data_IF_987717827169
#
_entry.id   IF_987717827169
#
_cell.length_a   1.000
_cell.length_b   1.000
_cell.length_c   1.000
_cell.angle_alpha   90.00
_cell.angle_beta   90.00
_cell.angle_gamma   90.00
#
_symmetry.space_group_name_H-M   'P 1'
#
loop_
_entity.id
_entity.type
_entity.pdbx_description
1 polymer ?
#
# COMPACT_ATOMS: atom_id res chain seq x y z
N UNK A 1 -25.72 -59.62 -38.38
CA UNK A 1 -25.82 -58.68 -39.72
C UNK A 1 -25.24 -57.35 -39.88
N UNK A 2 -24.21 -57.20 -40.98
CA UNK A 2 -23.51 -56.39 -41.15
C UNK A 2 -23.83 -54.92 -41.39
N UNK A 3 -23.16 -53.52 -40.74
CA UNK A 3 -22.27 -53.24 -42.11
C UNK A 3 -21.48 -51.79 -41.06
N UNK A 4 -20.24 -51.86 -41.74
CA UNK A 4 -19.42 -50.89 -41.62
C UNK A 4 -19.75 -49.90 -42.70
N UNK A 5 -19.10 -48.46 -42.11
CA UNK A 5 -18.56 -47.59 -42.68
C UNK A 5 -17.87 -46.65 -42.11
N UNK A 6 -16.51 -46.75 -42.05
CA UNK A 6 -15.26 -45.99 -43.13
C UNK A 6 -15.40 -45.04 -43.32
N UNK A 7 -13.95 -43.83 -42.30
CA UNK A 7 -13.51 -42.88 -42.45
C UNK A 7 -13.81 -42.23 -44.10
N UNK A 8 -13.73 -40.80 -44.20
CA UNK A 8 -13.17 -39.81 -45.32
C UNK A 8 -12.55 -38.11 -44.50
N UNK A 9 -11.00 -38.41 -44.52
CA UNK A 9 -10.60 -36.76 -43.76
C UNK A 9 -10.82 -36.14 -45.26
N UNK A 10 -11.04 -34.62 -44.73
CA UNK A 10 -11.29 -33.54 -46.27
C UNK A 10 -10.46 -32.52 -45.73
N UNK A 11 -9.35 -32.32 -46.13
CA UNK A 11 -8.12 -31.01 -46.42
C UNK A 11 -8.51 -30.23 -46.96
N UNK A 12 -9.29 -29.13 -46.48
CA UNK A 12 -9.48 -28.01 -47.42
C UNK A 12 -8.25 -26.98 -47.64
N UNK A 13 -7.61 -27.01 -48.81
CA UNK A 13 -6.39 -25.82 -49.30
C UNK A 13 -7.03 -24.38 -49.29
N UNK A 14 -6.40 -23.57 -48.66
CA UNK A 14 -6.66 -22.25 -48.87
C UNK A 14 -5.64 -21.54 -50.34
N UNK A 15 -6.64 -21.32 -51.58
CA UNK A 15 -5.90 -20.61 -52.63
C UNK A 15 -5.24 -19.33 -52.27
N UNK A 16 -4.42 -18.62 -52.24
CA UNK A 16 -3.96 -17.33 -52.18
C UNK A 16 -3.95 -16.90 -54.01
N UNK A 17 -4.82 -16.23 -54.12
CA UNK A 17 -4.63 -15.26 -54.83
C UNK A 17 -4.31 -14.01 -55.14
N UNK A 18 -3.05 -13.44 -56.12
CA UNK A 18 -2.47 -12.29 -55.79
C UNK A 18 -3.03 -11.25 -56.91
N UNK A 19 -3.73 -10.55 -56.96
CA UNK A 19 -3.98 -9.87 -58.32
C UNK A 19 -2.96 -8.62 -58.54
N UNK A 20 -2.39 -8.57 -59.35
CA UNK A 20 -1.08 -7.11 -59.58
C UNK A 20 -2.07 -6.31 -60.67
N UNK A 21 -2.95 -5.49 -60.08
CA UNK A 21 -3.10 -4.08 -61.12
C UNK A 21 -2.38 -2.89 -61.08
N UNK A 22 -1.92 -2.97 -62.16
CA UNK A 22 -0.70 -1.36 -62.43
C UNK A 22 -1.39 -0.31 -62.36
N UNK A 23 -1.59 1.14 -61.38
CA UNK A 23 -1.86 2.17 -61.69
C UNK A 23 -0.62 3.24 -61.93
N UNK A 24 -0.83 3.81 -62.87
CA UNK A 24 0.43 4.66 -63.64
C UNK A 24 0.48 5.96 -62.26
N UNK A 25 1.67 6.76 -61.85
CA UNK A 25 2.17 7.41 -60.91
C UNK A 25 2.19 8.88 -61.65
N UNK A 26 1.43 9.23 -61.56
CA UNK A 26 0.95 10.85 -61.47
C UNK A 26 1.98 11.69 -60.78
N UNK A 27 3.20 12.02 -61.01
CA UNK A 27 4.07 12.97 -59.63
C UNK A 27 3.34 14.12 -59.37
N UNK A 28 3.24 14.38 -58.19
CA UNK A 28 2.09 15.72 -57.65
C UNK A 28 3.92 16.30 -56.66
N UNK A 29 4.29 17.19 -57.03
CA UNK A 29 5.18 17.52 -55.61
C UNK A 29 4.41 18.03 -54.31
N UNK A 30 4.69 17.64 -53.58
CA UNK A 30 4.36 17.77 -52.27
C UNK A 30 5.42 18.62 -51.52
N UNK A 31 5.32 19.45 -51.03
CA UNK A 31 5.84 20.63 -50.40
C UNK A 31 5.60 19.80 -48.59
N UNK A 32 6.73 19.68 -48.67
CA UNK A 32 6.57 18.95 -46.63
C UNK A 32 7.12 20.39 -46.26
N UNK A 33 6.34 20.44 -45.20
CA UNK A 33 6.66 21.75 -44.15
C UNK A 33 7.69 20.97 -43.32
N UNK A 34 8.73 21.64 -43.42
CA UNK A 34 9.61 21.42 -42.30
C UNK A 34 9.11 21.42 -40.97
N UNK A 35 8.97 19.95 -40.17
CA UNK A 35 8.73 20.02 -38.95
C UNK A 35 9.97 20.42 -38.01
N UNK A 36 10.14 21.58 -37.82
CA UNK A 36 11.24 22.02 -36.39
C UNK A 36 10.79 21.77 -35.40
N UNK A 37 10.51 20.21 -35.09
CA UNK A 37 9.82 20.11 -34.12
C UNK A 37 11.11 19.55 -32.88
N UNK A 38 11.91 20.51 -32.16
CA UNK A 38 12.33 19.37 -31.48
C UNK A 38 11.95 18.62 -30.63
N UNK A 39 11.52 17.41 -31.18
CA UNK A 39 11.83 16.58 -29.92
C UNK A 39 12.37 16.22 -28.80
N UNK A 40 12.14 17.00 -27.52
CA UNK A 40 12.30 16.40 -26.42
C UNK A 40 12.74 15.15 -26.35
N UNK A 41 13.63 14.39 -25.85
CA UNK A 41 13.85 13.25 -25.55
C UNK A 41 13.17 13.78 -24.03
N UNK A 42 11.97 13.17 -23.67
CA UNK A 42 11.98 12.75 -22.07
C UNK A 42 12.71 12.42 -21.70
N UNK A 43 14.03 12.85 -21.32
CA UNK A 43 14.58 11.78 -20.44
C UNK A 43 13.78 11.12 -19.12
N UNK A 44 13.55 9.52 -19.34
CA UNK A 44 13.35 8.88 -18.22
C UNK A 44 13.70 9.26 -17.24
N UNK A 45 12.85 9.85 -15.88
CA UNK A 45 12.89 10.22 -15.08
C UNK A 45 13.76 9.07 -14.14
N UNK A 46 14.65 9.32 -13.63
CA UNK A 46 15.25 7.66 -12.96
C UNK A 46 14.85 7.69 -11.51
N UNK A 47 13.49 7.17 -11.32
CA UNK A 47 12.94 7.11 -10.47
C UNK A 47 13.48 5.62 -9.15
N UNK A 48 12.70 5.61 -8.20
CA UNK A 48 13.40 4.35 -7.33
C UNK A 48 12.76 2.96 -8.23
N UNK A 49 13.78 2.11 -7.86
CA UNK A 49 13.65 0.77 -8.49
C UNK A 49 13.12 -0.42 -7.64
N UNK A 50 13.72 -0.30 -6.52
CA UNK A 50 13.44 -1.28 -5.45
C UNK A 50 13.65 -0.40 -4.05
N UNK A 51 13.17 -0.65 -3.14
CA UNK A 51 13.25 0.00 -1.60
C UNK A 51 13.54 -1.35 -0.35
N UNK A 52 14.10 -1.73 0.54
CA UNK A 52 14.62 -2.42 1.19
C UNK A 52 14.32 -1.78 2.48
N UNK A 53 12.76 -1.87 3.32
CA UNK A 53 12.75 -1.15 4.22
C UNK A 53 12.73 -2.13 5.88
N UNK A 54 14.25 -1.59 6.44
CA UNK A 54 14.97 -2.67 7.60
C UNK A 54 14.62 -2.00 8.79
N UNK A 55 14.17 -0.72 9.06
CA UNK A 55 13.60 0.02 10.79
C UNK A 55 13.07 -0.98 10.92
N UNK A 56 13.59 -0.99 12.55
CA UNK A 56 12.89 -1.87 13.46
C UNK A 56 11.80 -0.70 13.96
N UNK A 57 11.52 -1.67 14.54
CA UNK A 57 10.13 -1.34 15.14
C UNK A 57 10.39 -0.03 16.49
N UNK A 58 11.80 -0.42 17.20
CA UNK A 58 12.47 0.72 18.13
C UNK A 58 12.54 2.00 17.31
N UNK A 59 13.26 2.16 16.15
CA UNK A 59 13.56 3.29 15.82
C UNK A 59 12.34 3.81 15.23
N UNK A 60 11.29 3.34 14.70
CA UNK A 60 9.93 3.45 14.33
C UNK A 60 9.20 4.40 15.34
N UNK A 61 9.06 3.90 16.48
CA UNK A 61 8.76 4.58 18.06
C UNK A 61 9.44 5.73 18.70
N UNK A 62 11.07 5.65 18.71
CA UNK A 62 11.19 6.50 19.18
C UNK A 62 11.53 7.36 18.05
N UNK A 63 11.60 7.69 16.65
CA UNK A 63 11.56 8.94 15.96
C UNK A 63 9.72 9.23 15.97
N UNK A 64 9.28 8.73 15.76
CA UNK A 64 7.64 8.68 15.94
C UNK A 64 7.77 9.92 17.13
N UNK A 65 7.89 9.29 18.56
CA UNK A 65 7.84 10.26 19.47
C UNK A 65 8.55 11.42 19.56
N UNK A 66 9.96 11.35 19.15
CA UNK A 66 10.37 12.79 18.82
C UNK A 66 9.78 14.12 17.66
N UNK A 67 9.48 13.41 17.17
CA UNK A 67 8.63 14.13 16.31
C UNK A 67 7.09 15.07 16.51
N UNK A 68 5.91 13.73 17.37
CA UNK A 68 5.08 14.07 17.80
C UNK A 68 5.38 15.27 19.41
N UNK A 69 6.54 14.88 19.99
CA UNK A 69 6.59 16.17 21.44
C UNK A 69 7.31 17.06 21.25
N UNK A 70 8.11 17.17 19.57
CA UNK A 70 8.79 18.60 19.10
C UNK A 70 7.40 18.91 19.02
N UNK A 71 6.23 18.85 18.16
CA UNK A 71 5.52 19.60 17.06
C UNK A 71 5.17 21.18 17.72
N UNK A 72 5.40 22.12 17.20
CA UNK A 72 4.86 23.13 17.74
C UNK A 72 6.23 24.26 18.47
N UNK A 73 6.58 23.00 18.74
CA UNK A 73 8.47 23.64 19.02
C UNK A 73 9.48 24.59 17.86
N UNK A 74 9.73 25.59 18.26
CA UNK A 74 10.98 26.25 17.75
C UNK A 74 11.64 24.79 16.75
N UNK A 75 12.15 23.69 17.23
CA UNK A 75 13.04 23.01 16.72
C UNK A 75 12.18 21.57 16.72
N UNK A 76 11.20 21.73 15.55
CA UNK A 76 10.66 20.18 14.95
C UNK A 76 11.39 18.66 14.39
N UNK A 77 11.17 17.93 14.36
CA UNK A 77 12.07 16.93 14.50
C UNK A 77 11.33 15.81 13.29
N UNK A 78 11.42 16.21 12.30
CA UNK A 78 10.58 15.08 11.34
C UNK A 78 10.96 14.04 10.99
N UNK A 79 10.36 12.80 12.00
CA UNK A 79 10.81 11.43 12.05
C UNK A 79 11.60 11.17 10.62
N UNK A 80 10.87 11.17 9.41
CA UNK A 80 11.64 10.73 8.28
C UNK A 80 13.24 11.32 8.07
N UNK A 81 13.04 12.23 8.32
CA UNK A 81 14.46 13.22 8.51
C UNK A 81 15.11 12.56 9.31
N UNK A 82 15.27 12.23 10.46
CA UNK A 82 15.52 10.79 11.79
C UNK A 82 16.01 9.80 11.09
N UNK A 83 14.97 9.33 10.66
CA UNK A 83 15.22 7.63 10.28
C UNK A 83 16.08 7.51 8.42
N UNK A 84 15.88 8.38 8.21
CA UNK A 84 16.93 8.37 7.12
C UNK A 84 18.25 8.57 6.85
N UNK A 85 18.14 10.01 8.12
CA UNK A 85 19.83 9.82 8.81
C UNK A 85 20.59 8.71 9.53
N UNK A 86 19.54 8.04 10.52
CA UNK A 86 19.94 6.87 10.84
C UNK A 86 20.10 5.52 9.72
N UNK A 87 19.60 5.64 8.78
CA UNK A 87 19.72 4.57 7.56
C UNK A 87 20.89 4.74 7.15
N UNK A 88 21.02 6.00 6.58
CA UNK A 88 22.50 6.32 5.94
C UNK A 88 23.60 5.98 6.75
N UNK A 89 23.44 6.53 8.16
CA UNK A 89 25.20 6.39 9.41
C UNK A 89 25.55 4.95 9.47
N UNK A 90 23.91 3.64 9.36
CA UNK A 90 24.63 2.80 9.88
C UNK A 90 23.66 1.36 8.56
N UNK A 91 24.40 2.25 7.48
CA UNK A 91 24.04 0.89 6.23
C UNK A 91 22.59 0.33 5.90
N UNK A 92 21.53 1.12 6.79
CA UNK A 92 20.14 0.52 6.43
C UNK A 92 20.41 -0.83 7.59
N UNK A 93 21.62 -1.12 8.31
CA UNK A 93 21.13 -2.01 9.33
C UNK A 93 20.41 -1.43 10.90
N UNK A 94 19.45 -1.79 11.29
CA UNK A 94 18.67 -1.63 12.71
C UNK A 94 18.87 -2.69 13.16
N UNK A 95 19.26 -3.50 13.28
CA UNK A 95 19.34 -4.86 13.89
C UNK A 95 20.16 -4.56 15.21
N UNK A 96 20.77 -3.83 15.53
CA UNK A 96 21.55 -3.07 16.30
C UNK A 96 21.32 -1.85 17.01
N UNK A 97 20.07 -1.32 16.70
CA UNK A 97 19.97 -0.09 16.71
C UNK A 97 19.25 0.33 18.39
N UNK A 98 20.05 0.93 18.62
CA UNK A 98 20.03 1.83 20.06
C UNK A 98 19.31 3.19 19.96
N UNK A 99 18.57 3.63 21.41
CA UNK A 99 18.20 5.14 21.50
C UNK A 99 19.23 6.01 21.21
N UNK A 100 20.25 5.73 21.93
CA UNK A 100 21.25 6.66 21.85
C UNK A 100 21.98 7.57 20.44
N UNK A 101 21.80 6.50 19.37
CA UNK A 101 21.90 7.32 18.25
C UNK A 101 21.19 7.72 17.19
N UNK A 102 19.82 8.21 18.23
CA UNK A 102 18.93 8.97 18.01
C UNK A 102 18.96 9.87 18.98
N UNK A 103 19.42 10.20 20.06
CA UNK A 103 19.42 11.07 21.16
C UNK A 103 20.90 12.28 20.55
N UNK A 104 21.76 11.38 20.08
CA UNK A 104 23.33 11.94 19.56
C UNK A 104 22.76 12.92 18.16
N UNK A 105 21.92 12.41 17.56
CA UNK A 105 21.23 13.19 16.24
C UNK A 105 20.30 14.35 17.03
N UNK A 106 19.56 14.16 17.68
CA UNK A 106 18.94 15.23 18.33
C UNK A 106 19.95 16.45 19.20
N UNK A 107 20.42 15.84 20.08
CA UNK A 107 21.54 16.61 20.20
C UNK A 107 22.45 17.49 19.21
N UNK A 108 23.05 17.48 17.95
CA UNK A 108 23.52 17.85 17.35
C UNK A 108 22.75 18.94 16.27
N UNK A 109 21.07 18.64 16.63
CA UNK A 109 20.02 19.28 16.08
C UNK A 109 19.89 20.56 17.17
N UNK A 110 19.78 20.04 18.55
CA UNK A 110 19.63 21.44 19.43
C UNK A 110 20.78 22.14 19.58
N UNK A 111 21.93 21.99 19.46
CA UNK A 111 23.04 23.18 18.97
C UNK A 111 22.89 23.94 18.27
N UNK A 112 22.06 23.83 17.05
CA UNK A 112 21.74 25.12 15.81
C UNK A 112 22.45 24.35 14.68
N UNK A 113 22.46 23.24 14.74
CA UNK A 113 22.86 22.06 13.58
C UNK A 113 21.82 22.18 12.61
N UNK A 114 21.76 22.37 11.26
CA UNK A 114 20.51 21.92 10.59
C UNK A 114 20.69 20.62 9.87
N UNK A 115 19.91 19.27 9.34
CA UNK A 115 19.78 18.42 8.81
C UNK A 115 20.65 18.59 7.60
N UNK A 116 20.52 19.31 6.76
CA UNK A 116 20.74 19.77 5.39
C UNK A 116 22.90 19.70 5.66
N UNK A 117 23.30 20.47 6.76
CA UNK A 117 24.74 20.50 7.06
C UNK A 117 24.90 18.99 7.45
N UNK A 118 24.13 18.40 8.39
CA UNK A 118 24.85 17.18 9.38
C UNK A 118 24.62 16.09 8.07
N UNK A 119 23.98 16.48 6.86
CA UNK A 119 23.58 15.23 5.48
C UNK A 119 24.58 15.66 4.27
N UNK A 120 25.50 16.76 4.14
CA UNK A 120 25.68 17.08 3.22
C UNK A 120 26.66 16.16 2.46
N UNK A 121 27.35 15.49 3.19
CA UNK A 121 28.42 14.38 3.00
C UNK A 121 28.14 12.91 2.62
N UNK A 122 26.46 12.68 3.29
CA UNK A 122 26.15 11.89 3.07
C UNK A 122 25.50 11.08 1.85
N UNK A 123 26.29 10.18 1.22
CA UNK A 123 25.62 9.58 -0.18
C UNK A 123 24.47 9.42 -0.52
N UNK A 124 23.75 8.55 0.32
CA UNK A 124 22.43 7.86 0.27
C UNK A 124 21.17 8.34 1.03
N UNK A 125 21.35 9.21 2.13
CA UNK A 125 20.79 10.24 2.60
C UNK A 125 19.46 10.67 1.81
N UNK A 126 19.39 11.52 0.58
CA UNK A 126 18.53 11.58 -0.58
C UNK A 126 17.79 10.55 -0.77
N UNK A 127 18.42 9.47 -1.12
CA UNK A 127 17.65 7.96 -1.60
C UNK A 127 16.84 7.86 -0.59
N UNK A 128 17.15 7.29 1.18
CA UNK A 128 16.60 6.98 2.01
C UNK A 128 15.73 8.01 2.39
N UNK A 129 15.56 9.07 2.27
CA UNK A 129 14.92 10.18 3.02
C UNK A 129 13.57 10.01 1.82
N UNK A 130 13.41 9.89 0.28
CA UNK A 130 13.04 9.73 -0.73
C UNK A 130 11.94 8.44 -0.27
N UNK A 131 12.58 7.68 -0.61
CA UNK A 131 12.01 6.01 0.11
C UNK A 131 11.36 6.02 1.26
N UNK A 132 11.57 6.37 2.32
CA UNK A 132 11.21 6.17 3.84
C UNK A 132 9.69 7.43 3.37
N UNK A 133 9.82 8.72 2.87
CA UNK A 133 8.53 9.49 2.62
C UNK A 133 8.06 8.74 1.61
N UNK A 134 7.87 7.59 0.71
CA UNK A 134 7.27 7.12 0.31
C UNK A 134 6.34 6.07 1.03
N UNK A 135 6.93 5.33 2.07
CA UNK A 135 6.58 4.13 2.88
C UNK A 135 5.82 5.28 3.64
N UNK A 136 6.17 6.19 4.75
CA UNK A 136 5.98 6.64 5.81
C UNK A 136 5.37 8.00 5.90
N UNK A 137 5.44 8.67 5.00
CA UNK A 137 5.44 10.52 4.76
C UNK A 137 4.01 10.95 5.32
N UNK A 138 2.67 10.15 5.00
CA UNK A 138 1.39 10.24 5.63
C UNK A 138 0.91 9.81 7.24
N UNK A 139 2.18 8.94 7.52
CA UNK A 139 1.83 8.58 9.02
C UNK A 139 1.47 9.56 10.12
N UNK A 140 2.47 10.29 10.06
CA UNK A 140 2.35 11.57 11.14
C UNK A 140 1.68 13.09 10.38
N UNK A 141 1.04 13.71 11.14
CA UNK A 141 0.20 14.59 10.92
C UNK A 141 -0.97 15.32 11.81
N UNK A 142 -1.42 16.49 11.04
CA UNK A 142 -2.29 17.27 11.30
C UNK A 142 -3.86 16.15 10.77
N UNK A 143 -4.81 16.17 12.46
CA UNK A 143 -6.37 15.30 11.91
C UNK A 143 -6.78 16.27 12.99
N UNK A 144 -8.29 15.52 12.66
CA UNK A 144 -9.38 16.21 13.14
C UNK A 144 -9.87 14.52 13.84
N UNK A 145 -10.04 14.39 15.18
CA UNK A 145 -11.11 13.43 15.88
C UNK A 145 -12.07 13.50 16.41
N UNK A 146 -12.90 12.59 16.94
CA UNK A 146 -14.22 12.70 17.55
C UNK A 146 -13.91 12.41 18.66
N UNK A 147 -14.29 13.28 19.67
CA UNK A 147 -14.75 12.89 20.88
C UNK A 147 -15.38 13.52 21.85
N UNK A 148 -15.94 12.51 22.84
CA UNK A 148 -17.28 12.81 23.64
C UNK A 148 -16.93 13.50 24.40
N UNK A 149 -17.94 15.07 24.77
CA UNK A 149 -17.67 15.82 26.32
C UNK A 149 -18.53 14.51 27.12
N UNK A 150 -19.45 15.76 28.48
CA UNK A 150 -20.09 15.44 29.19
C UNK A 150 -21.63 14.57 28.73
N UNK A 151 -22.03 15.29 27.32
CA UNK A 151 -22.80 14.94 26.92
C UNK A 151 -22.74 14.21 25.45
N UNK A 152 -22.91 12.75 25.94
CA UNK A 152 -22.46 11.89 24.59
C UNK A 152 -23.26 11.90 23.52
N UNK A 153 -24.08 12.61 23.20
CA UNK A 153 -24.81 13.07 22.22
C UNK A 153 -24.12 13.73 21.13
N UNK A 154 -22.77 14.99 21.45
CA UNK A 154 -22.62 15.94 21.05
C UNK A 154 -21.12 15.65 21.05
N UNK A 155 -21.00 15.06 19.95
CA UNK A 155 -19.65 15.21 19.58
C UNK A 155 -18.70 16.16 19.34
N UNK A 156 -17.86 16.63 20.19
CA UNK A 156 -16.51 17.68 20.04
C UNK A 156 -15.50 17.03 18.40
N UNK A 157 -15.14 17.96 18.07
CA UNK A 157 -13.74 17.87 17.03
C UNK A 157 -12.89 18.48 17.64
N UNK A 158 -11.88 17.54 17.60
CA UNK A 158 -10.50 17.99 18.18
C UNK A 158 -9.66 17.85 17.24
N UNK A 159 -8.39 19.28 17.05
CA UNK A 159 -7.30 19.13 16.34
C UNK A 159 -5.98 18.48 17.16
N UNK A 160 -5.85 17.30 16.22
CA UNK A 160 -5.12 16.72 16.99
C UNK A 160 -3.04 16.70 16.05
N UNK A 161 -2.17 16.36 16.38
CA UNK A 161 -0.96 16.01 15.90
C UNK A 161 -0.25 14.69 16.28
N UNK A 162 -0.17 13.70 15.39
CA UNK A 162 0.36 12.49 15.60
C UNK A 162 0.11 11.43 15.01
N UNK A 163 0.13 10.17 15.25
CA UNK A 163 -0.35 8.66 14.08
C UNK A 163 -1.94 8.85 13.78
N UNK A 164 -1.62 9.23 12.40
CA UNK A 164 -3.00 9.40 11.82
C UNK A 164 -3.35 8.12 10.60
N UNK A 165 -2.64 7.31 11.16
CA UNK A 165 -3.00 5.83 10.49
C UNK A 165 -3.51 4.83 11.24
N UNK A 166 -3.98 3.89 10.47
CA UNK A 166 -4.39 2.98 11.90
C UNK A 166 -4.31 1.02 11.84
N UNK A 167 -4.14 0.85 12.68
CA UNK A 167 -3.80 -0.73 12.64
C UNK A 167 -5.29 -1.63 11.93
N UNK A 168 -4.63 -2.13 11.21
CA UNK A 168 -5.68 -2.89 9.80
C UNK A 168 -6.93 -3.63 10.64
N UNK A 169 -6.22 -4.45 11.56
CA UNK A 169 -7.58 -4.64 12.64
C UNK A 169 -8.03 -4.09 13.75
N UNK A 170 -9.60 -4.09 13.38
CA UNK A 170 -10.09 -3.14 14.98
C UNK A 170 -10.00 -3.34 16.34
N UNK A 171 -9.97 -2.42 16.95
CA UNK A 171 -9.69 -2.56 18.63
C UNK A 171 -10.91 -3.65 19.51
N UNK A 172 -10.46 -4.56 20.30
CA UNK A 172 -10.66 -5.33 20.44
C UNK A 172 -10.93 -6.52 19.88
N UNK A 173 -10.61 -7.01 19.04
CA UNK A 173 -10.26 -7.72 18.17
C UNK A 173 -8.99 -8.38 17.73
N UNK A 174 -8.54 -9.76 18.77
CA UNK A 174 -6.99 -10.25 18.56
C UNK A 174 -6.78 -10.89 17.23
N UNK A 175 -5.05 -10.70 16.87
CA UNK A 175 -4.81 -11.79 16.11
C UNK A 175 -3.04 -11.35 16.42
N UNK A 176 -2.57 -12.32 15.61
CA UNK A 176 -1.32 -12.77 15.66
C UNK A 176 -1.09 -13.09 14.57
N UNK A 177 0.65 -12.49 14.32
CA UNK A 177 1.28 -12.20 13.20
C UNK A 177 3.02 -12.04 13.25
N UNK A 178 3.47 -12.67 12.08
CA UNK A 178 4.91 -13.56 12.27
C UNK A 178 5.53 -12.87 11.00
N UNK A 179 6.93 -12.18 11.30
CA UNK A 179 7.62 -12.00 9.91
C UNK A 179 7.78 -13.61 9.23
N UNK A 180 7.36 -12.80 8.00
CA UNK A 180 6.84 -13.83 6.95
C UNK A 180 7.25 -13.25 5.71
N UNK A 181 7.17 -12.16 5.19
CA UNK A 181 7.48 -11.75 3.61
C UNK A 181 8.50 -12.42 3.41
N UNK A 182 8.39 -11.96 2.01
CA UNK A 182 9.82 -13.07 1.28
C UNK A 182 9.40 -14.57 1.20
N UNK A 183 9.04 -15.25 2.34
CA UNK A 183 8.65 -16.46 2.63
C UNK A 183 7.72 -17.39 1.04
N UNK A 184 8.94 -18.56 1.02
CA UNK A 184 7.98 -18.97 0.00
C UNK A 184 6.33 -19.18 0.25
N UNK A 185 5.90 -19.04 -1.21
CA UNK A 185 4.94 -19.90 -1.08
C UNK A 185 4.19 -20.16 -2.36
N UNK A 186 3.77 -21.68 -2.61
CA UNK A 186 3.12 -22.05 -3.69
C UNK A 186 1.66 -22.24 -3.83
N UNK A 187 1.11 -21.93 -5.06
CA UNK A 187 -0.62 -22.36 -5.14
C UNK A 187 -0.45 -22.02 -7.11
N UNK A 188 0.01 -23.57 -7.76
CA UNK A 188 0.23 -23.35 -9.22
C UNK A 188 1.47 -23.10 -9.47
N UNK A 189 2.08 -22.27 -8.74
CA UNK A 189 3.22 -22.10 -8.99
C UNK A 189 4.00 -22.16 -7.89
N UNK A 190 5.68 -21.84 -7.98
CA UNK A 190 6.22 -20.86 -6.33
C UNK A 190 6.56 -19.79 -6.50
N UNK A 191 6.24 -18.77 -5.33
CA UNK A 191 6.09 -17.34 -5.27
C UNK A 191 7.11 -17.42 -4.35
N UNK A 192 7.17 -15.80 -3.93
CA UNK A 192 7.52 -15.30 -2.60
C UNK A 192 5.96 -14.09 -1.76
N UNK A 193 5.97 -14.64 -0.76
CA UNK A 193 5.17 -13.69 -0.32
C UNK A 193 5.79 -12.35 -0.23
N UNK A 194 4.74 -11.21 -0.30
CA UNK A 194 4.95 -10.33 -0.69
C UNK A 194 3.59 -9.33 -0.36
N UNK A 195 3.70 -9.76 0.92
CA UNK A 195 2.74 -8.92 2.68
C UNK A 195 2.93 -9.66 3.76
N UNK A 196 2.18 -9.22 4.08
CA UNK A 196 2.29 -9.75 5.71
C UNK A 196 0.96 -9.99 6.05
N UNK A 197 0.42 -11.47 6.97
CA UNK A 197 -0.63 -12.10 7.07
C UNK A 197 -0.97 -12.01 8.80
N UNK A 198 -1.68 -11.86 8.95
CA UNK A 198 -2.67 -11.11 9.99
C UNK A 198 -3.36 -12.50 10.24
N UNK A 199 -3.36 -13.25 11.32
CA UNK A 199 -4.28 -14.56 11.77
C UNK A 199 -5.19 -14.11 13.13
N UNK A 200 -6.21 -14.61 12.14
CA UNK A 200 -7.62 -13.70 13.44
C UNK A 200 -8.13 -14.65 12.98
N UNK A 201 -10.38 -14.48 13.63
CA UNK A 201 -11.36 -14.67 13.99
C UNK A 201 -11.63 -14.21 12.29
N UNK A 202 -12.43 -15.22 11.69
CA UNK A 202 -13.46 -15.11 10.85
C UNK A 202 -14.70 -13.95 10.69
N UNK A 203 -14.44 -12.98 10.35
CA UNK A 203 -15.90 -11.79 10.08
C UNK A 203 -14.81 -10.82 11.56
N UNK A 204 -13.63 -10.64 11.64
CA UNK A 204 -12.87 -9.92 12.10
C UNK A 204 -13.04 -8.59 11.41
N UNK A 205 -13.43 -7.39 11.85
CA UNK A 205 -13.46 -5.97 11.00
C UNK A 205 -12.11 -5.33 10.91
N UNK A 206 -11.67 -4.93 9.10
CA UNK A 206 -10.71 -4.54 8.51
C UNK A 206 -11.20 -3.33 8.48
N UNK A 207 -10.27 -2.76 9.29
CA UNK A 207 -9.95 -1.34 9.07
C UNK A 207 -9.00 -0.57 7.63
N UNK A 208 -9.14 0.35 7.09
CA UNK A 208 -8.46 1.20 6.52
C UNK A 208 -7.23 1.59 7.36
N UNK A 209 -6.13 1.53 6.64
CA UNK A 209 -4.48 1.98 7.65
C UNK A 209 -4.69 3.39 7.16
N UNK A 210 -4.68 3.68 6.07
CA UNK A 210 -4.50 5.16 5.36
C UNK A 210 -5.87 5.79 4.79
N UNK A 211 -5.88 6.97 4.81
CA UNK A 211 -6.94 7.48 3.83
C UNK A 211 -6.90 7.71 2.50
N UNK A 212 -7.48 7.35 1.20
CA UNK A 212 -7.49 7.22 0.02
C UNK A 212 -8.50 6.80 -1.03
N UNK A 213 -8.25 6.41 -2.21
CA UNK A 213 -9.06 5.83 -3.08
C UNK A 213 -9.23 4.54 -3.64
N UNK A 214 -10.41 4.04 -3.47
CA UNK A 214 -10.44 2.38 -3.95
C UNK A 214 -10.06 2.07 -5.04
N UNK A 215 -9.20 1.58 -5.61
CA UNK A 215 -9.02 1.62 -6.69
C UNK A 215 -8.90 0.31 -7.06
N UNK A 216 -9.28 -1.20 -6.21
CA UNK A 216 -9.72 -2.21 -6.93
C UNK A 216 -10.74 -3.06 -5.93
N UNK A 217 -11.65 -3.54 -6.21
CA UNK A 217 -12.15 -4.27 -5.60
C UNK A 217 -12.86 -5.85 -6.41
N UNK A 218 -12.93 -6.92 -5.35
CA UNK A 218 -13.73 -7.88 -6.17
C UNK A 218 -12.66 -9.06 -5.89
N UNK A 219 -13.02 -9.86 -6.61
CA UNK A 219 -12.45 -11.62 -6.45
C UNK A 219 -11.09 -11.80 -7.24
N UNK A 220 -10.64 -11.83 -7.17
CA UNK A 220 -8.92 -13.20 -7.96
C UNK A 220 -8.73 -14.47 -7.51
N UNK A 221 -8.22 -15.18 -8.04
CA UNK A 221 -7.93 -16.69 -7.64
C UNK A 221 -6.74 -16.76 -6.36
N UNK A 222 -6.19 -15.84 -6.46
CA UNK A 222 -5.15 -15.79 -5.52
C UNK A 222 -5.43 -15.10 -4.43
N UNK A 223 -5.55 -14.33 -4.02
CA UNK A 223 -6.43 -13.31 -2.83
C UNK A 223 -7.71 -13.31 -2.69
N UNK A 224 -8.42 -14.21 -3.60
CA UNK A 224 -9.87 -14.22 -3.11
C UNK A 224 -10.74 -13.18 -3.40
N UNK A 225 -11.36 -12.81 -2.58
CA UNK A 225 -12.19 -11.39 -1.98
C UNK A 225 -11.07 -10.14 -1.86
N UNK A 226 -10.74 -9.10 -2.18
CA UNK A 226 -9.99 -8.41 -2.00
C UNK A 226 -10.10 -6.71 -2.10
N UNK A 227 -9.28 -6.21 -1.62
CA UNK A 227 -9.67 -4.55 -1.76
C UNK A 227 -8.38 -3.70 -1.96
N UNK A 228 -8.01 -2.98 -2.86
CA UNK A 228 -6.69 -2.12 -3.19
C UNK A 228 -7.33 -0.57 -2.80
N UNK A 229 -6.09 0.13 -1.96
CA UNK A 229 -6.58 1.42 -1.59
C UNK A 229 -5.59 2.56 -2.12
N UNK A 230 -5.38 3.48 -2.89
CA UNK A 230 -4.70 4.21 -3.18
C UNK A 230 -3.94 5.29 -2.30
N UNK A 231 -3.31 5.66 -1.65
CA UNK A 231 -3.10 6.91 -0.83
C UNK A 231 -2.82 8.21 -1.66
N UNK A 232 -3.64 8.93 -1.15
CA UNK A 232 -3.81 10.36 -1.69
C UNK A 232 -2.60 11.09 -2.80
N UNK A 233 -1.41 10.86 -2.16
CA UNK A 233 0.06 11.05 -2.68
C UNK A 233 0.04 10.34 -3.79
N UNK A 234 -0.42 9.13 -4.10
CA UNK A 234 -0.14 8.16 -4.96
C UNK A 234 0.72 7.77 -4.76
N UNK A 235 1.62 7.51 -3.56
CA UNK A 235 3.22 6.82 -3.20
C UNK A 235 2.81 5.09 -2.90
N UNK A 236 1.35 5.01 -2.26
CA UNK A 236 1.31 3.77 -1.41
C UNK A 236 0.18 2.82 -2.46
N UNK A 237 -0.20 1.69 -2.54
CA UNK A 237 -1.43 1.03 -2.51
C UNK A 237 -1.13 -0.08 -1.32
N UNK A 238 -2.44 0.04 -0.59
CA UNK A 238 -2.38 -0.69 0.82
C UNK A 238 -3.58 -2.04 -0.18
N UNK A 239 -3.24 -3.04 -0.29
CA UNK A 239 -4.05 -4.44 -0.94
C UNK A 239 -4.27 -5.12 1.26
N UNK A 240 -5.52 -5.74 0.52
CA UNK A 240 -6.38 -6.53 1.90
C UNK A 240 -7.07 -7.37 1.17
N UNK A 241 -6.63 -8.91 1.32
CA UNK A 241 -6.98 -9.69 0.99
C UNK A 241 -7.48 -10.99 1.68
N UNK A 242 -7.67 -12.22 1.20
CA UNK A 242 -8.95 -13.43 2.02
C UNK A 242 -9.71 -13.00 2.71
N UNK A 243 -10.12 -11.81 2.23
CA UNK A 243 -11.72 -11.38 2.66
C UNK A 243 -12.94 -12.55 2.99
N UNK A 244 -13.74 -11.90 4.10
CA UNK A 244 -15.13 -13.25 4.25
C UNK A 244 -15.61 -13.69 2.96
N UNK A 245 -16.17 -14.61 3.07
CA UNK A 245 -17.17 -15.16 2.29
C UNK A 245 -18.57 -14.42 1.96
N UNK A 246 -19.26 -14.40 1.06
CA UNK A 246 -20.20 -13.68 0.73
C UNK A 246 -20.74 -12.56 1.25
N UNK A 247 -19.60 -12.15 2.33
CA UNK A 247 -20.07 -10.30 2.54
C UNK A 247 -18.85 -10.05 3.14
N UNK A 248 -17.61 -9.65 2.03
CA UNK A 248 -16.28 -9.47 2.16
C UNK A 248 -16.15 -8.11 2.72
N UNK A 249 -16.96 -6.97 2.07
CA UNK A 249 -17.04 -5.52 2.16
C UNK A 249 -18.18 -5.52 2.80
N UNK A 250 -18.04 -3.58 3.28
CA UNK A 250 -18.54 -3.21 3.89
C UNK A 250 -19.58 -2.15 2.57
N UNK A 251 -20.74 -1.51 3.17
CA UNK A 251 -21.21 -0.31 1.35
C UNK A 251 -20.43 0.29 0.92
N UNK A 252 -19.71 0.65 2.18
CA UNK A 252 -19.16 2.23 1.25
C UNK A 252 -17.82 2.02 0.43
N UNK A 253 -17.35 0.69 0.48
CA UNK A 253 -16.50 -0.06 -0.54
C UNK A 253 -16.95 0.11 -2.00
N UNK A 254 -16.32 1.11 -2.94
CA UNK A 254 -16.84 0.96 -3.93
C UNK A 254 -15.30 1.60 -5.15
N UNK A 255 -15.53 0.59 -6.31
CA UNK A 255 -14.25 1.62 -6.88
C UNK A 255 -14.20 3.40 -7.63
N UNK A 256 -13.51 3.83 -6.85
CA UNK A 256 -13.29 5.47 -6.97
C UNK A 256 -14.30 5.84 -5.56
N UNK A 257 -14.42 5.03 -5.06
CA UNK A 257 -14.64 5.77 -3.37
C UNK A 257 -13.43 5.97 -2.58
N UNK A 258 -13.70 7.09 -1.92
CA UNK A 258 -12.49 8.03 -0.60
C UNK A 258 -13.54 7.22 0.42
N UNK A 259 -11.76 6.58 1.16
CA UNK A 259 -12.00 5.64 2.16
C UNK A 259 -10.90 7.04 2.96
N UNK A 260 -11.21 7.25 4.48
CA UNK A 260 -11.14 7.74 5.23
C UNK A 260 -10.02 6.37 6.14
N UNK A 261 -8.79 6.84 6.74
CA UNK A 261 -8.02 5.98 7.84
C UNK A 261 -9.24 5.33 8.95
N UNK A 262 -8.91 4.28 8.99
CA UNK A 262 -10.06 3.80 10.19
C UNK A 262 -11.27 3.38 9.84
N UNK A 263 -11.57 3.60 8.79
CA UNK A 263 -12.52 3.26 8.69
C UNK A 263 -12.67 1.74 8.19
N UNK A 264 -14.06 0.68 8.69
CA UNK A 264 -14.28 -0.45 8.59
C UNK A 264 -14.62 -0.45 6.90
N UNK A 265 -13.96 -1.09 6.40
CA UNK A 265 -13.91 -1.63 4.82
C UNK A 265 -14.40 -2.76 4.71
N UNK A 266 -14.08 -3.76 5.58
CA UNK A 266 -14.52 -5.17 5.05
C UNK A 266 -14.11 -6.44 6.19
N UNK A 267 -14.17 -7.40 6.22
CA UNK A 267 -14.13 -8.32 7.05
C UNK A 267 -13.38 -9.58 7.14
N UNK A 268 -12.34 -10.19 7.60
CA UNK A 268 -11.08 -11.13 7.75
C UNK A 268 -11.81 -12.30 7.21
N UNK A 269 -11.34 -13.02 6.63
CA UNK A 269 -12.26 -14.63 5.92
C UNK A 269 -10.90 -15.19 5.94
N UNK A 270 -11.08 -16.38 4.67
CA UNK A 270 -10.67 -17.49 4.21
C UNK A 270 -10.62 -17.77 3.31
N UNK A 271 -11.23 -16.73 1.74
CA UNK A 271 -11.42 -16.60 0.78
C UNK A 271 -9.56 -16.77 -0.17
N UNK A 272 -9.97 -17.33 -1.75
CA UNK A 272 -8.96 -17.39 -2.47
C UNK A 272 -8.85 -18.78 -2.59
N UNK A 273 -6.76 -19.24 -3.37
CA UNK A 273 -6.47 -20.16 -3.73
C UNK A 273 -7.48 -20.76 -4.81
N UNK A 274 -8.69 -20.50 -5.12
CA UNK A 274 -9.65 -20.93 -6.28
C UNK A 274 -9.67 -20.09 -7.20
N UNK A 275 -10.22 -21.00 -8.81
CA UNK A 275 -10.36 -20.55 -9.62
C UNK A 275 -12.13 -20.22 -9.57
N UNK A 276 -12.85 -20.89 -8.36
CA UNK A 276 -14.14 -20.37 -8.43
C UNK A 276 -14.70 -19.42 -7.18
N UNK A 277 -14.86 -18.05 -7.73
CA UNK A 277 -15.67 -16.95 -6.69
C UNK A 277 -15.60 -17.40 -5.18
N UNK A 278 -15.86 -17.06 -4.72
CA UNK A 278 -16.52 -16.82 -3.34
C UNK A 278 -16.11 -18.23 -2.55
N UNK A 279 -14.89 -18.70 -2.78
CA UNK A 279 -14.51 -19.94 -2.02
C UNK A 279 -13.73 -20.03 -1.29
N UNK A 280 -13.91 -20.33 0.16
CA UNK A 280 -13.11 -20.75 1.08
C UNK A 280 -11.89 -21.67 0.79
N UNK A 281 -10.98 -21.60 0.25
CA UNK A 281 -9.81 -22.45 -0.11
C UNK A 281 -8.28 -22.09 0.77
N UNK A 282 -7.95 -21.43 1.34
CA UNK A 282 -7.09 -21.07 3.01
C UNK A 282 -7.84 -22.37 4.03
N UNK A 283 -6.78 -22.40 4.62
CA UNK A 283 -7.06 -23.39 6.07
C UNK A 283 -6.94 -22.31 6.90
N UNK A 284 -6.12 -21.87 6.99
CA UNK A 284 -5.94 -20.93 8.40
C UNK A 284 -6.75 -19.15 8.10
N UNK A 285 -7.82 -19.05 8.90
CA UNK A 285 -8.30 -17.58 8.40
C UNK A 285 -7.76 -16.49 9.07
N UNK A 286 -7.40 -15.69 7.77
CA UNK A 286 -5.69 -14.65 7.93
C UNK A 286 -6.46 -13.65 7.18
N UNK A 287 -6.38 -12.04 7.35
CA UNK A 287 -5.82 -11.25 6.55
C UNK A 287 -4.63 -11.04 6.25
N UNK A 288 -4.27 -11.34 4.20
CA UNK A 288 -2.89 -10.83 3.98
C UNK A 288 -3.17 -9.42 3.71
N UNK A 289 -2.28 -8.62 3.92
CA UNK A 289 -2.09 -6.79 3.88
C UNK A 289 -0.89 -6.59 3.08
N UNK A 290 -0.55 -6.20 2.37
CA UNK A 290 0.56 -5.39 1.62
C UNK A 290 0.44 -3.87 1.41
N UNK A 291 1.71 -3.36 1.14
CA UNK A 291 2.02 -1.94 1.51
C UNK A 291 2.60 -2.36 -0.27
N UNK A 292 2.15 -1.57 -1.18
CA UNK A 292 3.46 -1.77 -2.77
C UNK A 292 3.66 -0.17 -2.39
N UNK A 293 5.15 0.10 -3.10
CA UNK A 293 5.21 1.64 -3.54
C UNK A 293 5.36 2.15 -4.83
N UNK A 294 4.87 3.35 -5.21
CA UNK A 294 4.87 3.43 -6.17
C UNK A 294 5.62 4.69 -6.92
N UNK A 295 6.75 4.82 -7.49
CA UNK A 295 7.35 5.98 -7.55
C UNK A 295 6.99 6.33 -9.02
N UNK A 296 6.64 5.10 -10.03
CA UNK A 296 6.04 5.41 -11.47
C UNK A 296 4.63 4.10 -11.66
N UNK A 297 3.87 5.21 -12.29
CA UNK A 297 2.81 4.11 -12.47
C UNK A 297 3.26 2.73 -13.27
N UNK A 298 4.14 2.63 -13.99
CA UNK A 298 4.60 1.56 -14.42
C UNK A 298 5.04 0.33 -13.67
N UNK A 299 5.19 0.74 -12.47
CA UNK A 299 5.60 -0.12 -11.23
C UNK A 299 4.18 -1.25 -10.70
N UNK A 300 3.42 -0.23 -11.06
CA UNK A 300 1.80 -0.72 -9.82
C UNK A 300 1.50 -2.39 -10.50
N UNK A 301 1.51 -2.68 -11.73
CA UNK A 301 0.82 -3.65 -12.24
C UNK A 301 2.32 -5.01 -13.35
N UNK A 302 3.00 -3.72 -12.87
CA UNK A 302 4.23 -4.59 -13.96
C UNK A 302 5.13 -5.70 -12.90
N UNK A 303 6.53 -6.01 -13.91
CA UNK A 303 7.61 -6.97 -13.56
C UNK A 303 7.91 -6.26 -12.67
N UNK A 304 8.35 -4.90 -12.08
CA UNK A 304 8.89 -4.13 -11.51
C UNK A 304 8.32 -3.57 -9.71
N UNK A 305 7.51 -4.18 -9.63
CA UNK A 305 6.45 -3.82 -8.37
C UNK A 305 7.47 -4.27 -6.78
N UNK A 306 7.21 -2.79 -5.92
CA UNK A 306 8.16 -2.36 -4.70
C UNK A 306 6.84 -2.98 -3.58
N UNK A 307 6.87 -4.26 -3.04
CA UNK A 307 6.54 -5.06 -1.52
C UNK A 307 6.97 -4.24 -0.71
N UNK A 308 6.95 -3.82 0.58
CA UNK A 308 8.01 -3.44 1.57
C UNK A 308 7.06 -4.85 2.68
N UNK A 309 8.21 -5.35 3.48
CA UNK A 309 7.98 -6.03 4.70
C UNK A 309 7.62 -4.87 5.97
N UNK A 310 5.78 -5.33 5.89
CA UNK A 310 5.06 -4.70 6.90
C UNK A 310 5.39 -4.62 8.22
N UNK A 311 5.91 -6.16 9.00
CA UNK A 311 6.46 -6.40 9.98
C UNK A 311 5.76 -5.33 11.23
N UNK A 312 7.13 -4.35 10.93
CA UNK A 312 7.41 -2.94 11.81
C UNK A 312 6.37 -2.22 12.22
N UNK A 313 5.88 -2.02 10.51
CA UNK A 313 4.98 -1.01 10.48
C UNK A 313 3.69 -1.54 11.26
N UNK A 314 3.49 -2.91 11.04
CA UNK A 314 1.87 -3.25 11.61
C UNK A 314 2.09 -3.46 13.26
N UNK A 315 3.16 -3.64 13.97
CA UNK A 315 3.83 -3.40 15.05
C UNK A 315 3.35 -1.86 15.56
N UNK A 316 4.00 -0.74 15.13
CA UNK A 316 3.74 0.23 14.89
C UNK A 316 2.03 0.66 15.13
N UNK A 317 1.49 0.30 14.28
CA UNK A 317 -0.25 0.50 13.97
C UNK A 317 -0.63 0.07 14.97
N UNK A 318 -0.53 -1.06 15.67
CA UNK A 318 -1.01 -1.63 16.83
C UNK A 318 -1.24 -1.04 17.73
N UNK A 319 -0.17 0.04 17.87
CA UNK A 319 -0.47 1.33 19.01
C UNK A 319 -1.51 2.50 18.73
N UNK A 320 -2.55 2.04 17.50
CA UNK A 320 -3.44 3.03 17.24
C UNK A 320 -4.43 2.23 15.93
N UNK A 321 -5.38 1.28 17.01
CA UNK A 321 -6.29 0.75 16.24
C UNK A 321 -8.13 1.67 17.07
N UNK A 322 -8.29 1.74 15.78
CA UNK A 322 -9.97 2.29 15.39
C UNK A 322 -10.65 1.57 16.57
N UNK A 323 -11.76 2.18 17.47
CA UNK A 323 -13.01 1.72 18.07
C UNK A 323 -14.19 1.61 16.88
N UNK A 324 -14.55 0.66 16.94
CA UNK A 324 -16.11 -0.03 16.22
C UNK A 324 -16.90 0.00 17.45
N UNK A 325 -18.04 -0.07 16.54
CA UNK A 325 -19.76 -0.52 17.47
C UNK A 325 -20.30 -1.25 16.06
N UNK A 326 -20.63 -2.36 16.25
CA UNK A 326 -21.53 -2.93 15.52
C UNK A 326 -23.13 -2.09 15.34
N UNK A 327 -23.60 -1.99 13.99
CA UNK A 327 -24.79 -1.20 14.20
C UNK A 327 -25.81 -2.06 14.20
N UNK A 328 -26.84 -2.16 14.92
CA UNK A 328 -28.32 -2.86 15.06
C UNK A 328 -29.16 -3.66 13.47
N UNK A 329 -29.22 -2.77 13.16
CA UNK A 329 -29.92 -2.47 12.00
C UNK A 329 -29.42 -3.36 11.24
N UNK A 330 -28.04 -3.25 10.21
CA UNK A 330 -27.70 -3.66 9.25
C UNK A 330 -26.32 -4.91 9.86
N UNK A 331 -25.93 -4.91 11.06
CA UNK A 331 -25.35 -5.95 11.20
C UNK A 331 -23.54 -5.55 10.95
N UNK A 332 -23.29 -4.20 10.66
CA UNK A 332 -22.30 -3.96 10.10
C UNK A 332 -21.25 -3.31 10.84
N UNK A 333 -20.39 -3.70 11.42
CA UNK A 333 -19.09 -2.53 11.94
C UNK A 333 -18.82 -1.37 11.39
N UNK A 334 -19.32 -0.42 11.86
CA UNK A 334 -18.11 1.30 11.52
C UNK A 334 -17.58 1.42 13.16
N UNK A 335 -16.83 2.48 12.30
CA UNK A 335 -15.89 3.44 13.56
C UNK A 335 -16.86 4.17 14.61
N UNK A 336 -16.34 3.95 15.98
CA UNK A 336 -17.05 4.70 16.49
C UNK A 336 -16.97 6.33 16.55
N UNK A 337 -15.62 6.79 16.39
CA UNK A 337 -15.04 8.22 16.62
C UNK A 337 -15.09 8.56 14.90
N UNK A 338 -15.44 9.66 14.96
CA UNK A 338 -15.21 10.60 13.44
C UNK A 338 -13.58 10.65 13.21
N UNK A 339 -13.26 10.69 12.57
CA UNK A 339 -11.87 11.32 11.79
C UNK A 339 -12.00 12.12 10.28
N UNK A 340 -11.15 12.59 10.22
CA UNK A 340 -11.04 13.93 9.50
C UNK A 340 -9.43 14.14 9.39
N UNK A 341 -8.71 13.57 8.40
CA UNK A 341 -7.09 13.91 8.04
C UNK A 341 -7.04 15.04 6.94
N UNK A 342 -6.36 16.19 7.38
CA UNK A 342 -6.19 17.21 6.88
C UNK A 342 -5.11 16.82 5.69
N UNK A 343 -5.81 17.47 4.29
CA UNK A 343 -4.80 17.50 3.06
C UNK A 343 -4.49 18.33 3.25
#
# INVERSE_FOLDING_TARGET
>A
MFVSFSRKSLLLSVLIAVFAAGAAILSVPSVRPAVTGNAEVQTKEDYIKWVDFNVSYEALCDAMEADISSYGTENHYVWIDLLAYLATANGNDFSTYGKNALNSLIEKLNTGKTMEELTENMKYYSYYKEAFSAILGEYIGEYYTQSFCEDPDIPVWEKRYGLKVFCPVAKGFGFEHYRDFGNSRSYGYSRRHTGHDLFGGIGTPVAAIESGTVECVGWNRYGGWRIGIRSHDKKRYYYYAHLRKDHPYTPIVKEGAEIKAGDVIGYLGMTGYSTEENVNNINVPHLHMGIQLIFDESQKDGTSEIWIDCYNIVRLLQKNSCEVYKKTETGEYVRKYGFYDMK
#
